data_IF_256843173597
#
_entry.id   IF_256843173597
#
_cell.length_a   1.000
_cell.length_b   1.000
_cell.length_c   1.000
_cell.angle_alpha   90.00
_cell.angle_beta   90.00
_cell.angle_gamma   90.00
#
_symmetry.space_group_name_H-M   'P 1'
#
loop_
_entity.id
_entity.type
_entity.pdbx_description
1 polymer ?
#
# COMPACT_ATOMS: atom_id res chain seq x y z
N UNK A 1 -13.64 28.94 -19.42
CA UNK A 1 -12.55 28.00 -18.82
C UNK A 1 -12.76 27.13 -18.93
N UNK A 2 -11.95 26.13 -19.54
CA UNK A 2 -11.82 24.76 -19.46
C UNK A 2 -11.05 24.18 -18.27
N UNK A 3 -11.37 23.84 -16.50
CA UNK A 3 -10.32 23.27 -15.84
C UNK A 3 -10.25 22.07 -16.08
N UNK A 4 -8.54 21.57 -16.87
CA UNK A 4 -8.17 20.96 -17.20
C UNK A 4 -8.36 19.94 -15.85
N UNK A 5 -9.40 18.79 -15.68
CA UNK A 5 -9.25 17.44 -14.59
C UNK A 5 -7.86 17.23 -14.55
N UNK A 6 -7.35 17.47 -13.05
CA UNK A 6 -5.75 16.76 -12.45
C UNK A 6 -6.17 15.62 -12.66
N UNK A 7 -5.80 14.47 -13.34
CA UNK A 7 -6.26 13.06 -13.37
C UNK A 7 -5.10 12.19 -12.63
N UNK A 8 -5.25 12.07 -11.12
CA UNK A 8 -4.33 10.92 -10.37
C UNK A 8 -3.20 10.23 -11.03
N UNK A 9 -1.76 10.27 -10.74
CA UNK A 9 -1.31 9.76 -11.25
C UNK A 9 -1.03 8.31 -11.16
N UNK A 10 -2.32 7.66 -11.26
CA UNK A 10 -2.55 6.31 -10.74
C UNK A 10 -4.15 6.09 -11.59
N UNK A 11 -4.34 6.72 -12.61
CA UNK A 11 -6.13 6.89 -12.97
C UNK A 11 -5.79 5.68 -14.00
N UNK A 12 -4.93 5.37 -14.57
CA UNK A 12 -4.83 3.85 -15.69
C UNK A 12 -3.71 3.44 -15.27
N UNK A 13 -2.85 3.55 -14.48
CA UNK A 13 -1.86 2.26 -14.13
C UNK A 13 -1.33 3.01 -12.71
N UNK A 14 -1.02 2.63 -11.34
CA UNK A 14 -0.94 2.52 -10.44
C UNK A 14 0.86 3.41 -10.81
N UNK A 15 1.01 4.34 -10.32
CA UNK A 15 2.48 5.73 -10.70
C UNK A 15 2.88 4.94 -11.88
N UNK A 16 2.02 4.64 -13.09
CA UNK A 16 2.72 4.61 -14.48
C UNK A 16 3.08 3.33 -14.53
N UNK A 17 2.97 2.30 -13.52
CA UNK A 17 3.71 0.85 -13.75
C UNK A 17 2.58 0.02 -14.06
N UNK A 18 3.16 -1.36 -14.63
CA UNK A 18 1.97 -2.25 -15.42
C UNK A 18 2.52 -3.40 -14.84
N UNK A 19 1.60 -4.62 -15.07
CA UNK A 19 1.58 -5.84 -14.61
C UNK A 19 2.59 -6.21 -15.63
N UNK A 20 3.90 -6.76 -15.14
CA UNK A 20 4.70 -7.61 -16.01
C UNK A 20 5.59 -6.51 -16.73
N UNK A 21 5.16 -5.16 -15.88
CA UNK A 21 6.92 -4.81 -16.69
C UNK A 21 8.16 -5.22 -16.37
N UNK A 22 9.43 -5.56 -16.92
CA UNK A 22 10.83 -5.87 -16.66
C UNK A 22 12.20 -4.76 -16.85
N UNK A 23 11.34 -3.08 -16.77
CA UNK A 23 12.68 -2.09 -17.24
C UNK A 23 11.96 -1.40 -16.15
N UNK A 24 12.05 -1.32 -15.24
CA UNK A 24 12.15 -0.75 -13.86
C UNK A 24 13.70 -0.28 -13.02
N UNK A 25 13.67 1.32 -12.79
CA UNK A 25 14.71 1.95 -12.49
C UNK A 25 14.77 0.98 -10.34
N UNK A 26 15.96 0.09 -10.43
CA UNK A 26 15.67 -0.73 -9.47
C UNK A 26 16.72 0.26 -8.61
N UNK A 27 16.30 0.10 -6.97
CA UNK A 27 17.56 0.57 -6.25
C UNK A 27 17.88 -0.79 -5.44
N UNK A 28 18.12 0.01 -4.18
CA UNK A 28 18.98 -1.06 -3.33
C UNK A 28 17.80 -2.43 -2.87
N UNK A 29 17.81 -3.55 -3.07
CA UNK A 29 17.38 -4.82 -2.52
C UNK A 29 16.85 -4.38 -1.28
N UNK A 30 15.19 -4.89 -1.05
CA UNK A 30 15.25 -4.95 0.30
C UNK A 30 14.69 -6.57 1.10
N UNK A 31 15.00 -6.17 2.34
CA UNK A 31 16.07 -7.95 3.37
C UNK A 31 14.56 -8.60 3.28
N UNK A 32 14.14 -8.87 1.93
CA UNK A 32 12.54 -9.51 1.84
C UNK A 32 13.10 -10.25 0.36
N UNK A 33 12.97 -11.32 0.27
CA UNK A 33 12.82 -12.22 -1.35
C UNK A 33 11.92 -11.46 -2.36
N UNK A 34 12.81 -11.36 -3.70
CA UNK A 34 11.78 -10.35 -4.46
C UNK A 34 11.46 -9.31 -4.70
N UNK A 35 11.87 -8.40 -3.20
CA UNK A 35 11.36 -6.99 -3.25
C UNK A 35 12.42 -6.42 -3.17
N UNK A 36 11.94 -5.07 -3.89
CA UNK A 36 12.99 -4.26 -4.67
C UNK A 36 12.75 -2.81 -4.27
N UNK A 37 13.01 -1.96 -3.70
CA UNK A 37 13.31 -0.63 -4.11
C UNK A 37 13.25 0.27 -5.29
N UNK A 38 12.28 1.03 -5.88
CA UNK A 38 12.17 2.00 -6.97
C UNK A 38 13.56 3.09 -6.54
N UNK A 39 14.41 3.37 -7.26
CA UNK A 39 15.25 5.07 -7.43
C UNK A 39 13.74 5.93 -8.08
N UNK A 40 12.99 5.68 -8.88
CA UNK A 40 12.06 6.02 -9.40
C UNK A 40 10.91 5.68 -10.20
N UNK A 41 9.68 6.02 -10.09
CA UNK A 41 8.45 5.84 -10.78
C UNK A 41 7.92 6.93 -12.50
N UNK A 42 7.35 6.36 -13.16
CA UNK A 42 7.08 7.14 -14.68
C UNK A 42 6.63 8.09 -13.88
N UNK A 43 4.88 8.18 -13.15
CA UNK A 43 4.28 9.08 -12.64
C UNK A 43 4.22 9.03 -10.82
N UNK A 44 5.27 9.97 -10.32
CA UNK A 44 5.45 9.58 -9.16
C UNK A 44 4.46 10.76 -8.33
N UNK A 45 3.30 10.18 -7.27
CA UNK A 45 2.91 11.25 -6.46
C UNK A 45 3.39 11.94 -5.33
N UNK A 46 3.42 13.28 -5.12
CA UNK A 46 4.55 13.92 -4.44
C UNK A 46 3.86 13.61 -2.84
N UNK A 47 2.97 12.98 -2.55
CA UNK A 47 2.36 11.76 -1.36
C UNK A 47 3.37 11.39 -0.69
N UNK A 48 3.86 10.52 -1.29
CA UNK A 48 4.77 9.08 -1.52
C UNK A 48 6.38 9.31 -1.56
N UNK A 49 7.09 8.82 -1.02
CA UNK A 49 8.53 8.66 -1.03
C UNK A 49 9.28 7.57 -0.78
N UNK A 50 9.07 7.08 -1.09
CA UNK A 50 9.10 5.34 -0.83
C UNK A 50 7.97 4.28 -1.91
N UNK A 51 9.06 3.82 -3.09
CA UNK A 51 8.30 2.97 -4.02
C UNK A 51 8.81 1.39 -3.38
N UNK A 52 8.48 0.43 -3.38
CA UNK A 52 9.04 -1.16 -3.26
C UNK A 52 8.01 -1.39 -4.03
N UNK A 53 8.83 -2.59 -4.85
CA UNK A 53 7.73 -3.60 -5.63
C UNK A 53 8.21 -5.36 -5.60
N UNK A 54 6.99 -5.93 -5.80
CA UNK A 54 7.28 -7.40 -5.84
C UNK A 54 7.57 -7.92 -7.10
N UNK A 55 8.48 -8.38 -7.54
CA UNK A 55 9.16 -8.70 -9.24
C UNK A 55 9.76 -10.20 -8.93
N UNK A 56 9.08 -10.87 -9.92
CA UNK A 56 9.30 -12.04 -10.43
C UNK A 56 9.74 -13.24 -11.95
N UNK A 57 9.81 -13.52 -12.21
CA UNK A 57 10.10 -14.09 -13.83
C UNK A 57 8.69 -13.69 -15.00
N UNK A 58 7.74 -13.57 -14.04
CA UNK A 58 6.91 -12.91 -14.74
C UNK A 58 6.74 -11.24 -15.20
N UNK A 59 7.98 -10.69 -14.20
CA UNK A 59 8.11 -9.03 -14.31
C UNK A 59 7.55 -8.48 -13.19
N UNK A 60 7.08 -7.05 -12.93
CA UNK A 60 6.12 -6.72 -11.94
C UNK A 60 4.96 -7.71 -11.64
N UNK A 61 4.56 -7.96 -10.30
CA UNK A 61 3.50 -8.41 -9.91
C UNK A 61 2.56 -7.39 -8.68
N UNK A 62 3.80 -6.46 -7.96
CA UNK A 62 3.21 -6.07 -6.77
C UNK A 62 3.83 -4.68 -6.45
N UNK A 63 3.22 -3.39 -6.48
CA UNK A 63 3.37 -2.31 -6.12
C UNK A 63 3.09 -1.85 -4.38
N UNK A 64 4.08 -1.59 -3.48
CA UNK A 64 4.23 -0.66 -2.20
C UNK A 64 4.52 0.36 -2.62
N UNK A 65 3.70 1.07 -1.75
CA UNK A 65 4.42 2.38 -1.39
C UNK A 65 4.02 2.96 -0.30
N UNK A 66 4.96 4.27 0.38
CA UNK A 66 4.61 4.39 2.01
C UNK A 66 5.00 6.13 1.70
N UNK A 67 3.96 7.35 2.52
CA UNK A 67 4.07 8.07 2.69
C UNK A 67 5.31 8.50 3.72
N UNK A 68 5.99 9.89 3.85
CA UNK A 68 6.69 10.08 4.99
C UNK A 68 5.80 9.83 5.72
N UNK A 69 6.71 9.80 7.50
CA UNK A 69 6.49 9.42 8.41
C UNK A 69 5.31 11.27 8.75
N UNK A 70 4.11 10.86 9.35
CA UNK A 70 3.39 11.97 10.41
C UNK A 70 3.90 11.61 11.68
N UNK A 71 4.58 12.78 11.96
CA UNK A 71 5.86 13.14 13.61
C UNK A 71 4.34 13.54 14.71
N UNK A 72 4.51 12.70 15.63
CA UNK A 72 3.43 13.03 16.49
C UNK A 72 2.01 12.89 16.42
N UNK A 73 1.59 12.40 15.74
CA UNK A 73 0.81 11.89 15.58
C UNK A 73 -0.33 11.10 16.09
N UNK A 74 -0.38 11.52 17.55
CA UNK A 74 -0.76 10.66 19.03
C UNK A 74 -1.94 9.99 18.51
N UNK A 75 -2.68 11.13 17.84
CA UNK A 75 -4.34 10.48 17.72
C UNK A 75 -4.60 9.84 16.62
N UNK A 76 -3.56 10.17 15.61
CA UNK A 76 -3.67 9.68 14.00
C UNK A 76 -4.97 10.82 12.97
N UNK A 77 -4.69 12.17 13.95
CA UNK A 77 -5.56 12.75 12.89
C UNK A 77 -4.84 13.29 11.80
N UNK A 78 -3.55 13.56 11.46
CA UNK A 78 -3.25 13.49 10.19
C UNK A 78 -3.15 11.93 9.23
N UNK A 79 -2.54 11.56 9.98
CA UNK A 79 -2.70 9.89 9.07
C UNK A 79 -4.49 9.55 8.76
N UNK A 80 -5.42 9.73 9.47
CA UNK A 80 -6.57 9.63 9.18
C UNK A 80 -6.93 10.18 8.33
N UNK A 81 -6.76 11.28 7.98
CA UNK A 81 -7.36 12.75 7.44
C UNK A 81 -6.88 12.66 5.50
N UNK A 82 -5.53 12.13 5.93
CA UNK A 82 -4.55 11.88 4.71
C UNK A 82 -5.43 10.44 4.11
N UNK A 83 -5.33 9.14 4.94
CA UNK A 83 -6.60 8.38 4.31
C UNK A 83 -7.57 8.47 3.59
N UNK A 84 -8.47 9.30 4.58
CA UNK A 84 -9.82 9.71 3.78
C UNK A 84 -9.73 10.36 2.69
N UNK A 85 -8.50 10.72 2.18
CA UNK A 85 -8.26 12.22 0.64
C UNK A 85 -8.03 10.68 0.05
N UNK A 86 -6.80 9.74 0.06
CA UNK A 86 -6.43 8.83 -0.49
C UNK A 86 -7.49 7.75 -1.02
N UNK A 87 -8.47 7.16 -0.19
CA UNK A 87 -9.56 6.48 0.02
C UNK A 87 -10.88 7.51 -1.15
N UNK A 88 -10.86 8.15 -0.80
CA UNK A 88 -12.14 8.83 -1.90
C UNK A 88 -11.40 8.79 -3.46
N UNK A 89 -10.16 9.11 -3.65
CA UNK A 89 -9.29 9.21 -5.24
C UNK A 89 -9.46 7.56 -5.17
N UNK A 90 -9.12 6.80 -4.63
CA UNK A 90 -9.28 4.86 -5.05
C UNK A 90 -10.76 4.71 -5.21
N UNK A 91 -11.89 4.89 -4.50
CA UNK A 91 -12.73 5.11 -4.16
C UNK A 91 -13.57 5.39 -5.99
N UNK A 92 -13.08 7.26 -6.60
CA UNK A 92 -13.47 7.35 -7.30
C UNK A 92 -13.20 6.40 -8.36
N UNK A 93 -12.14 5.61 -8.80
CA UNK A 93 -11.84 5.19 -9.70
C UNK A 93 -11.77 3.69 -9.76
N UNK A 94 -12.16 3.21 -8.73
CA UNK A 94 -12.42 1.30 -8.59
C UNK A 94 -13.92 1.43 -8.15
N UNK A 95 -14.54 2.19 -7.75
CA UNK A 95 -15.79 1.84 -7.06
C UNK A 95 -15.31 2.08 -5.50
N UNK A 96 -16.76 2.01 -4.73
CA UNK A 96 -16.16 1.74 -2.81
C UNK A 96 -15.93 0.47 -2.55
N UNK A 97 -14.46 0.71 -1.90
CA UNK A 97 -13.90 -0.44 -1.37
C UNK A 97 -14.49 -0.77 0.42
N UNK A 98 -14.19 -1.83 0.67
CA UNK A 98 -14.47 -1.82 2.39
C UNK A 98 -13.55 -1.64 3.08
N UNK A 99 -13.99 -1.28 4.40
CA UNK A 99 -13.51 -0.12 5.50
C UNK A 99 -13.45 -0.98 6.33
N UNK A 100 -12.41 -1.30 7.29
CA UNK A 100 -12.60 -1.51 8.69
C UNK A 100 -11.32 -0.52 9.74
N UNK A 101 -11.93 -0.25 10.88
CA UNK A 101 -11.62 0.33 12.20
C UNK A 101 -11.80 -0.84 12.99
N UNK A 102 -11.22 -1.68 13.03
CA UNK A 102 -11.08 -2.93 14.50
C UNK A 102 -9.80 -2.63 15.70
N UNK A 103 -10.79 -3.33 16.62
CA UNK A 103 -9.92 -2.99 17.46
C UNK A 103 -9.96 -4.61 17.78
N UNK A 104 -8.91 -4.73 18.53
CA UNK A 104 -8.60 -6.14 19.36
C UNK A 104 -9.67 -6.49 20.96
N UNK A 105 -9.98 -7.49 21.08
CA UNK A 105 -11.38 -7.23 21.83
C UNK A 105 -10.16 -7.20 23.37
N UNK A 106 -10.76 -6.56 24.11
CA UNK A 106 -10.00 -6.36 25.42
C UNK A 106 -8.69 -5.72 25.37
N UNK A 107 -8.73 -5.05 24.38
CA UNK A 107 -7.34 -3.87 24.47
C UNK A 107 -7.32 -2.77 24.79
N UNK A 108 -5.82 -2.79 26.01
CA UNK A 108 -5.75 -1.85 26.69
C UNK A 108 -5.71 0.01 26.24
N UNK A 109 -5.70 -0.21 25.05
CA UNK A 109 -5.33 0.95 24.01
C UNK A 109 -6.10 1.15 22.73
N UNK A 110 -7.34 0.79 22.93
CA UNK A 110 -8.85 1.89 22.45
C UNK A 110 -8.79 3.18 22.86
N UNK A 111 -8.84 3.46 23.39
CA UNK A 111 -8.87 5.19 23.74
C UNK A 111 -8.35 5.90 22.20
N UNK A 112 -8.95 7.03 22.12
CA UNK A 112 -8.85 7.58 20.04
C UNK A 112 -7.46 8.57 20.64
N UNK A 113 -6.64 9.01 22.57
CA UNK A 113 -5.69 9.29 22.35
C UNK A 113 -4.48 8.07 22.42
N UNK A 114 -4.89 7.13 21.92
CA UNK A 114 -4.06 5.33 21.97
C UNK A 114 -4.18 5.08 20.39
N UNK A 115 -4.11 5.65 19.70
CA UNK A 115 -4.65 5.55 17.95
C UNK A 115 -3.49 5.12 17.03
N UNK A 116 -2.48 5.81 17.40
CA UNK A 116 -1.41 5.74 16.73
C UNK A 116 -0.46 4.62 17.20
N UNK A 117 -0.71 3.90 18.68
CA UNK A 117 0.19 3.75 19.35
C UNK A 117 -0.66 1.89 19.19
N UNK A 118 -1.86 2.12 19.15
CA UNK A 118 -2.97 0.90 18.99
C UNK A 118 -2.73 0.07 17.95
N UNK A 119 -2.04 1.03 17.05
CA UNK A 119 -1.90 0.32 15.21
C UNK A 119 -0.48 -0.17 15.57
N UNK A 120 0.61 0.35 16.29
CA UNK A 120 1.87 0.07 16.35
C UNK A 120 1.97 -0.94 17.37
N UNK A 121 0.95 -1.31 18.31
CA UNK A 121 0.95 -2.84 18.78
C UNK A 121 -0.03 -3.63 18.63
N UNK A 122 -0.24 -3.46 16.54
CA UNK A 122 -1.41 -4.80 16.47
C UNK A 122 -2.75 -4.89 16.77
N UNK A 123 -2.93 -4.07 17.77
CA UNK A 123 -4.07 -3.81 18.39
C UNK A 123 -5.38 -3.43 17.84
N UNK A 124 -4.73 -2.30 16.81
CA UNK A 124 -6.05 -1.78 15.98
C UNK A 124 -5.73 -1.99 14.25
N UNK A 125 -6.37 -2.26 13.71
CA UNK A 125 -6.20 -2.22 12.15
C UNK A 125 -7.00 -0.82 11.60
N UNK A 126 -6.71 -0.33 10.63
CA UNK A 126 -7.50 0.79 10.13
C UNK A 126 -6.92 0.59 8.62
N UNK A 127 -7.98 0.47 7.85
CA UNK A 127 -7.60 -0.55 6.57
C UNK A 127 -9.36 -0.21 5.35
N UNK A 128 -8.44 0.27 4.19
CA UNK A 128 -9.13 0.09 3.17
C UNK A 128 -8.63 -0.75 2.43
N UNK A 129 -9.43 -1.79 1.59
CA UNK A 129 -9.59 -2.44 0.34
C UNK A 129 -10.93 -2.80 -0.65
N UNK A 130 -9.84 -2.72 -1.74
CA UNK A 130 -10.76 -3.08 -3.37
C UNK A 130 -10.14 -3.91 -4.21
N UNK A 131 -11.46 -4.83 -4.05
CA UNK A 131 -11.36 -6.74 -5.20
C UNK A 131 -12.57 -6.82 -5.38
N UNK A 132 -12.38 -7.43 -6.58
CA UNK A 132 -13.78 -7.87 -7.49
C UNK A 132 -14.53 -8.69 -6.54
N UNK A 133 -14.28 -9.69 -5.45
CA UNK A 133 -14.52 -10.16 -4.34
C UNK A 133 -15.75 -9.51 -3.41
N UNK A 134 -15.23 -8.27 -2.71
CA UNK A 134 -15.90 -7.23 -2.41
C UNK A 134 -16.51 -6.20 -3.21
N UNK A 135 -16.55 -6.35 -4.54
CA UNK A 135 -17.51 -5.72 -5.15
C UNK A 135 -17.27 -4.43 -5.75
N UNK A 136 -15.72 -4.22 -5.75
CA UNK A 136 -14.94 -3.27 -6.73
C UNK A 136 -14.88 -3.45 -8.01
N UNK A 137 -15.48 -2.46 -8.84
CA UNK A 137 -15.35 -2.90 -10.38
C UNK A 137 -13.87 -3.32 -11.12
N UNK A 138 -12.70 -2.68 -10.55
CA UNK A 138 -11.16 -3.48 -10.66
C UNK A 138 -10.65 -3.07 -11.87
N UNK A 139 -9.58 -2.14 -12.35
CA UNK A 139 -9.43 -2.73 -13.92
C UNK A 139 -7.55 -3.06 -14.28
N UNK A 140 -7.09 -2.83 -15.10
CA UNK A 140 -5.79 -2.28 -15.22
C UNK A 140 -4.65 -3.66 -14.56
N UNK A 141 -5.23 -4.75 -14.82
CA UNK A 141 -4.96 -6.14 -14.32
C UNK A 141 -5.07 -6.24 -12.61
N UNK A 142 -5.79 -4.96 -11.81
CA UNK A 142 -5.71 -5.34 -10.62
C UNK A 142 -6.58 -6.30 -10.22
N UNK A 143 -6.29 -7.38 -9.04
CA UNK A 143 -7.13 -7.98 -8.63
C UNK A 143 -7.08 -7.44 -6.85
N UNK A 144 -6.56 -6.23 -6.56
CA UNK A 144 -6.08 -6.13 -4.94
C UNK A 144 -5.64 -4.98 -5.05
N UNK A 145 -6.52 -3.81 -3.90
CA UNK A 145 -5.81 -2.56 -3.45
C UNK A 145 -6.05 -2.84 -2.00
N UNK A 146 -4.60 -2.06 -1.18
CA UNK A 146 -5.44 -2.27 0.30
C UNK A 146 -4.28 -1.00 0.29
N UNK A 147 -5.06 -0.16 1.03
CA UNK A 147 -4.69 1.06 1.60
C UNK A 147 -5.00 1.14 3.08
N UNK A 148 -3.47 1.22 4.36
CA UNK A 148 -3.60 1.27 5.54
C UNK A 148 -2.97 2.04 6.28
N UNK A 149 -2.89 2.41 7.34
CA UNK A 149 -1.99 3.40 8.72
C UNK A 149 -1.11 2.11 9.05
N UNK A 150 -0.03 2.29 9.37
CA UNK A 150 0.63 1.67 9.81
C UNK A 150 1.78 2.60 10.64
N UNK A 151 1.43 2.12 11.75
CA UNK A 151 1.57 2.56 13.08
C UNK A 151 3.65 2.18 13.64
N UNK A 152 3.86 3.08 14.40
CA UNK A 152 5.56 2.73 14.47
C UNK A 152 5.68 3.40 16.30
N UNK A 153 6.84 3.28 16.65
CA UNK A 153 7.27 3.74 18.16
C UNK A 153 6.90 5.31 17.96
N UNK A 154 7.01 5.87 19.03
CA UNK A 154 7.17 7.25 19.22
C UNK A 154 5.94 8.13 18.46
N UNK A 155 4.39 7.64 18.53
CA UNK A 155 3.38 7.74 18.06
C UNK A 155 3.38 8.65 16.69
N UNK A 156 4.32 7.70 15.49
CA UNK A 156 4.64 7.68 14.21
C UNK A 156 3.62 6.90 13.46
N UNK A 157 3.53 7.55 12.38
CA UNK A 157 2.43 6.77 11.49
C UNK A 157 2.70 7.13 10.04
N UNK A 158 2.54 5.82 9.07
CA UNK A 158 2.52 6.14 7.89
C UNK A 158 1.44 5.88 7.23
N UNK A 159 1.02 5.89 5.96
CA UNK A 159 0.17 5.35 5.14
C UNK A 159 0.66 4.63 4.06
N UNK A 160 0.34 3.74 4.00
CA UNK A 160 1.19 2.14 2.92
C UNK A 160 -0.40 1.84 2.16
N UNK A 161 0.09 2.11 1.11
CA UNK A 161 -0.80 1.55 -0.56
C UNK A 161 -0.10 0.29 -1.26
N UNK A 162 -1.02 -0.65 -1.35
CA UNK A 162 -0.64 -1.54 -1.64
C UNK A 162 -1.30 -1.76 -3.49
N UNK A 163 -0.97 -2.56 -4.47
CA UNK A 163 -1.61 -2.56 -5.44
C UNK A 163 -1.04 -3.92 -5.98
N UNK A 164 -1.93 -5.47 -6.06
CA UNK A 164 -1.47 -6.45 -6.55
C UNK A 164 -2.14 -6.80 -7.92
N UNK A 165 -1.16 -7.41 -8.97
CA UNK A 165 -2.03 -7.41 -10.30
C UNK A 165 -2.23 -8.58 -10.42
N UNK A 166 -2.99 -9.24 -11.51
CA UNK A 166 -3.34 -11.22 -11.85
C UNK A 166 -2.20 -11.75 -11.44
N UNK A 167 -1.21 -11.25 -11.91
CA UNK A 167 0.04 -12.46 -12.23
C UNK A 167 0.76 -12.46 -10.41
N UNK A 168 0.18 -11.89 -9.06
CA UNK A 168 0.76 -12.39 -8.38
C UNK A 168 0.97 -13.73 -7.51
N UNK A 169 0.60 -14.80 -7.92
CA UNK A 169 1.24 -15.63 -7.46
C UNK A 169 2.03 -16.48 -8.07
N UNK A 170 3.03 -16.31 -9.54
CA UNK A 170 3.83 -16.49 -9.50
C UNK A 170 4.88 -16.19 -8.64
N UNK A 171 4.67 -14.65 -8.53
CA UNK A 171 6.22 -13.76 -7.97
C UNK A 171 6.10 -14.35 -6.13
N UNK A 172 4.46 -14.36 -5.33
CA UNK A 172 4.38 -14.81 -4.46
C UNK A 172 5.22 -16.51 -4.33
N UNK A 173 4.71 -17.64 -5.26
CA UNK A 173 5.61 -18.64 -5.64
C UNK A 173 7.06 -18.62 -5.37
N UNK A 174 7.42 -17.18 -6.04
CA UNK A 174 9.13 -17.69 -5.88
C UNK A 174 9.85 -17.01 -5.07
N UNK A 175 8.77 -15.93 -3.85
CA UNK A 175 9.84 -15.36 -2.75
C UNK A 175 9.58 -16.34 -1.55
N UNK A 176 8.39 -17.30 -2.06
CA UNK A 176 8.21 -18.24 -0.64
C UNK A 176 9.17 -19.48 -1.02
N UNK A 177 9.41 -19.67 -1.89
CA UNK A 177 10.92 -20.68 -2.22
C UNK A 177 11.93 -20.14 -2.12
N UNK A 178 12.25 -18.93 -2.33
CA UNK A 178 13.62 -18.25 -1.63
C UNK A 178 13.69 -17.93 -0.49
N UNK A 179 12.66 -17.84 0.34
CA UNK A 179 12.26 -17.61 1.96
C UNK A 179 13.12 -19.07 2.12
N UNK A 180 12.36 -20.13 1.99
CA UNK A 180 12.80 -21.51 2.02
C UNK A 180 14.01 -22.26 2.05
N UNK A 181 14.68 -21.27 0.99
CA UNK A 181 16.16 -22.07 0.84
C UNK A 181 16.82 -20.97 1.83
N UNK A 182 16.53 -20.17 1.81
CA UNK A 182 17.41 -19.09 2.85
C UNK A 182 17.32 -19.42 4.45
N UNK A 183 16.28 -20.56 4.67
CA UNK A 183 15.97 -20.60 6.23
C UNK A 183 16.98 -22.20 6.43
N UNK A 184 17.33 -22.76 5.28
CA UNK A 184 18.13 -24.28 5.64
C UNK A 184 19.69 -23.52 5.51
N UNK A 185 20.57 -22.48 5.60
CA UNK A 185 21.59 -22.31 5.81
C UNK A 185 21.80 -21.70 7.25
#
# INVERSE_FOLDING_TARGET
MATAAITPAWAAAPFGLKMGDKNLDFGDRWDRPNWFWLNSVPMPDPRFNRYAVLFGSSGLCRILVGTPYFPDDRTGRDARTAFDQIKSEIDGLYGNGRYWNKIVNGSPWSADSDFVMSIAREQREYIAVWSSELGSKMRDDLVYIELKIVGHDGYKAILTVSYEFKNIDICADEAAAARRAASKD
#
